data_IF_566272799660
#
_entry.id   IF_566272799660
#
_cell.length_a   1.000
_cell.length_b   1.000
_cell.length_c   1.000
_cell.angle_alpha   90.00
_cell.angle_beta   90.00
_cell.angle_gamma   90.00
#
_symmetry.space_group_name_H-M   'P 1'
#
loop_
_entity.id
_entity.type
_entity.pdbx_description
1 polymer ?
#
# COMPACT_ATOMS: atom_id res chain seq x y z
N UNK A 1 -86.54 -6.91 20.17
CA UNK A 1 -84.97 -6.77 20.63
C UNK A 1 -84.07 -8.30 20.08
N UNK A 2 -84.27 -8.45 18.73
CA UNK A 2 -83.26 -9.40 18.20
C UNK A 2 -82.44 -9.29 16.97
N UNK A 3 -82.50 -8.18 16.57
CA UNK A 3 -81.85 -7.62 15.17
C UNK A 3 -80.14 -7.19 15.50
N UNK A 4 -80.42 -6.61 16.85
CA UNK A 4 -78.92 -5.88 17.58
C UNK A 4 -77.80 -7.20 17.69
N UNK A 5 -78.14 -8.62 17.80
CA UNK A 5 -76.68 -9.65 17.90
C UNK A 5 -76.13 -9.98 16.88
N UNK A 6 -76.93 -9.88 15.68
CA UNK A 6 -76.34 -10.73 14.32
C UNK A 6 -75.49 -9.34 13.55
N UNK A 7 -75.48 -8.21 13.75
CA UNK A 7 -74.77 -7.41 13.66
C UNK A 7 -73.25 -7.32 13.88
N UNK A 8 -73.35 -7.73 15.20
CA UNK A 8 -72.06 -7.78 16.12
C UNK A 8 -71.31 -8.40 15.23
N UNK A 9 -71.73 -10.25 15.16
CA UNK A 9 -71.03 -11.56 14.91
C UNK A 9 -70.07 -11.10 13.45
N UNK A 10 -70.52 -10.41 12.89
CA UNK A 10 -70.32 -10.29 11.13
C UNK A 10 -69.68 -9.21 11.24
N UNK A 11 -69.25 -8.42 12.03
CA UNK A 11 -68.19 -7.17 12.11
C UNK A 11 -66.91 -7.83 12.64
N UNK A 12 -66.89 -8.67 13.51
CA UNK A 12 -65.70 -9.45 14.29
C UNK A 12 -64.87 -10.41 13.24
N UNK A 13 -65.99 -10.90 12.51
CA UNK A 13 -65.30 -11.91 11.47
C UNK A 13 -64.74 -11.67 10.28
N UNK A 14 -65.06 -10.17 10.09
CA UNK A 14 -64.48 -9.24 8.76
C UNK A 14 -63.81 -8.95 9.39
N UNK A 15 -63.30 -8.35 10.89
CA UNK A 15 -61.78 -7.90 11.31
C UNK A 15 -60.88 -9.21 11.26
N UNK A 16 -61.49 -10.14 11.93
CA UNK A 16 -60.41 -11.34 11.78
C UNK A 16 -59.83 -11.77 10.54
N UNK A 17 -60.78 -11.82 9.42
CA UNK A 17 -60.24 -11.92 7.73
C UNK A 17 -59.38 -11.23 7.62
N UNK A 18 -59.03 -9.87 7.99
CA UNK A 18 -58.38 -8.72 7.44
C UNK A 18 -56.57 -8.70 8.15
N UNK A 19 -56.86 -9.44 9.47
CA UNK A 19 -55.41 -9.75 10.05
C UNK A 19 -54.41 -10.99 9.75
N UNK A 20 -55.60 -11.62 9.19
CA UNK A 20 -54.72 -13.36 8.27
C UNK A 20 -53.87 -12.35 7.11
N UNK A 21 -54.40 -11.61 6.61
CA UNK A 21 -53.74 -11.20 4.90
C UNK A 21 -53.00 -10.44 5.16
N UNK A 22 -52.83 -9.81 6.58
CA UNK A 22 -51.33 -8.51 6.43
C UNK A 22 -49.95 -9.61 6.91
N UNK A 23 -50.22 -11.11 6.88
CA UNK A 23 -48.72 -11.96 7.48
C UNK A 23 -48.16 -12.56 6.35
N UNK A 24 -48.47 -12.47 4.88
CA UNK A 24 -47.92 -12.90 4.07
C UNK A 24 -47.19 -12.59 2.87
N UNK A 25 -46.61 -11.18 3.20
CA UNK A 25 -45.51 -10.48 2.94
C UNK A 25 -43.95 -10.24 3.14
N UNK A 26 -43.97 -10.81 3.88
CA UNK A 26 -42.50 -10.29 4.70
C UNK A 26 -41.47 -11.87 4.13
N UNK A 27 -41.55 -12.41 3.36
CA UNK A 27 -41.04 -13.58 3.26
C UNK A 27 -40.60 -13.44 2.02
N UNK A 28 -40.20 -12.80 0.98
CA UNK A 28 -39.75 -12.26 -0.24
C UNK A 28 -38.37 -11.66 -0.75
N UNK A 29 -38.05 -11.01 0.43
CA UNK A 29 -37.01 -9.91 0.06
C UNK A 29 -35.44 -10.30 0.74
N UNK A 30 -35.42 -11.56 0.76
CA UNK A 30 -34.22 -12.23 1.32
C UNK A 30 -33.66 -12.98 0.64
N UNK A 31 -33.85 -13.18 -0.51
CA UNK A 31 -32.66 -13.86 -1.59
C UNK A 31 -31.72 -12.83 -2.77
N UNK A 32 -30.80 -13.13 -2.91
CA UNK A 32 -29.61 -12.81 -3.43
C UNK A 32 -29.10 -11.49 -3.57
N UNK A 33 -28.22 -11.29 -2.19
CA UNK A 33 -26.96 -10.46 -2.19
C UNK A 33 -26.03 -10.82 -1.72
N UNK A 34 -25.67 -12.20 -1.28
CA UNK A 34 -24.39 -13.50 -1.30
C UNK A 34 -23.66 -13.75 -1.92
N UNK A 35 -24.44 -13.24 -3.63
CA UNK A 35 -22.66 -13.67 -4.72
C UNK A 35 -21.89 -12.69 -4.26
N UNK A 36 -21.17 -12.77 -3.48
CA UNK A 36 -20.16 -11.46 -2.87
C UNK A 36 -19.28 -12.27 -3.90
N UNK A 37 -18.44 -12.59 -4.85
CA UNK A 37 -17.26 -12.54 -4.75
C UNK A 37 -16.46 -13.96 -4.08
N UNK A 38 -16.50 -14.81 -4.03
CA UNK A 38 -15.84 -15.87 -3.60
C UNK A 38 -14.49 -16.07 -4.36
N UNK A 39 -14.38 -15.62 -5.32
CA UNK A 39 -13.13 -15.61 -6.35
C UNK A 39 -12.22 -14.41 -6.15
N UNK A 40 -12.68 -12.76 -5.69
CA UNK A 40 -11.63 -12.15 -5.51
C UNK A 40 -10.93 -12.66 -3.68
N UNK A 41 -11.37 -13.42 -2.96
CA UNK A 41 -10.97 -14.14 -1.94
C UNK A 41 -9.66 -14.76 -2.04
N UNK A 42 -9.83 -15.54 -2.77
CA UNK A 42 -8.91 -16.42 -3.53
C UNK A 42 -7.79 -15.39 -4.97
N UNK A 43 -7.78 -14.44 -4.77
CA UNK A 43 -7.18 -13.41 -6.27
C UNK A 43 -5.72 -13.16 -5.27
N UNK A 44 -4.48 -13.54 -5.77
CA UNK A 44 -3.30 -12.92 -5.45
C UNK A 44 -2.84 -11.78 -5.78
N UNK A 45 -1.88 -11.18 -5.36
CA UNK A 45 -1.42 -9.76 -6.14
C UNK A 45 -0.62 -9.68 -6.20
N UNK A 46 0.47 -9.30 -7.08
CA UNK A 46 1.63 -8.93 -7.08
C UNK A 46 2.31 -7.63 -6.93
N UNK A 47 2.76 -7.18 -6.00
CA UNK A 47 3.36 -5.93 -5.45
C UNK A 47 4.44 -5.71 -5.84
N UNK A 48 5.33 -4.41 -6.16
CA UNK A 48 6.25 -4.18 -6.54
C UNK A 48 6.86 -2.92 -5.89
N UNK A 49 7.64 -2.56 -4.86
CA UNK A 49 7.95 -1.69 -4.35
C UNK A 49 9.78 -1.12 -4.91
N UNK A 50 9.67 -0.42 -5.61
CA UNK A 50 11.48 0.23 -6.30
C UNK A 50 11.40 1.32 -5.29
N UNK A 51 13.06 1.66 -5.09
CA UNK A 51 13.77 2.12 -4.17
C UNK A 51 14.55 3.14 -5.12
N UNK A 52 13.87 4.40 -5.50
CA UNK A 52 15.35 5.56 -6.21
C UNK A 52 15.78 6.08 -5.44
N UNK A 53 17.05 6.12 -5.57
CA UNK A 53 17.99 7.53 -5.35
C UNK A 53 17.83 8.63 -6.30
N UNK A 54 17.70 9.39 -5.66
CA UNK A 54 17.49 11.11 -6.59
C UNK A 54 18.65 12.05 -5.98
N UNK A 55 19.97 12.23 -6.89
CA UNK A 55 20.53 12.97 -6.63
C UNK A 55 21.29 13.65 -7.72
N UNK A 56 22.18 15.28 -7.24
CA UNK A 56 22.94 15.76 -8.07
C UNK A 56 24.16 15.89 -8.26
N UNK A 57 24.69 14.17 -8.04
CA UNK A 57 26.06 14.24 -8.69
C UNK A 57 25.94 13.32 -9.21
N UNK A 58 27.17 13.52 -10.53
CA UNK A 58 27.21 12.90 -11.36
C UNK A 58 26.73 10.85 -11.31
N UNK A 59 26.34 10.14 -11.98
CA UNK A 59 25.90 8.87 -11.58
C UNK A 59 26.28 8.14 -13.12
N UNK A 60 26.59 6.86 -13.03
CA UNK A 60 27.17 5.94 -13.90
C UNK A 60 25.39 5.98 -14.92
N UNK A 61 25.26 5.83 -16.17
CA UNK A 61 23.98 5.50 -16.79
C UNK A 61 23.16 4.17 -16.61
N UNK A 62 22.77 4.11 -15.61
CA UNK A 62 22.08 3.09 -15.17
C UNK A 62 20.22 3.25 -15.51
N UNK A 63 20.43 2.21 -16.86
CA UNK A 63 18.76 2.33 -17.41
C UNK A 63 18.19 1.70 -16.39
N UNK A 64 17.05 2.73 -16.29
CA UNK A 64 15.79 2.09 -15.39
C UNK A 64 15.14 1.30 -16.13
N UNK A 65 13.99 0.57 -15.46
CA UNK A 65 12.95 0.03 -15.74
C UNK A 65 11.68 0.87 -16.44
N UNK A 66 11.35 0.15 -17.99
CA UNK A 66 10.79 1.10 -18.79
C UNK A 66 9.38 1.63 -17.85
N UNK A 67 8.71 0.40 -17.12
CA UNK A 67 7.93 1.03 -16.44
C UNK A 67 7.75 2.19 -15.77
N UNK A 68 9.22 2.86 -15.12
CA UNK A 68 9.22 4.10 -14.52
C UNK A 68 8.92 5.09 -15.27
N UNK A 69 9.27 5.29 -16.55
CA UNK A 69 9.93 6.21 -17.37
C UNK A 69 8.41 7.44 -17.63
N UNK A 70 7.21 7.01 -17.12
CA UNK A 70 6.55 7.70 -16.82
C UNK A 70 6.80 8.59 -15.01
N UNK A 71 7.02 7.87 -14.56
CA UNK A 71 7.06 8.50 -13.14
C UNK A 71 8.42 9.11 -12.95
N UNK A 72 9.38 8.59 -13.44
CA UNK A 72 10.91 9.63 -13.52
C UNK A 72 10.85 11.00 -14.22
N UNK A 73 9.96 10.74 -15.56
CA UNK A 73 9.22 11.87 -16.33
C UNK A 73 8.63 13.51 -15.53
N UNK A 74 7.83 12.67 -14.30
CA UNK A 74 7.05 13.32 -13.41
C UNK A 74 8.11 14.24 -12.40
N UNK A 75 8.87 12.87 -11.83
CA UNK A 75 9.89 13.34 -10.42
C UNK A 75 10.60 14.25 -10.96
N UNK A 76 11.16 14.24 -12.65
CA UNK A 76 12.43 15.25 -12.99
C UNK A 76 11.54 16.75 -13.57
N UNK A 77 10.44 16.75 -13.40
CA UNK A 77 9.16 18.08 -13.67
C UNK A 77 9.19 18.55 -12.00
N UNK A 78 9.29 17.84 -10.68
CA UNK A 78 8.69 18.25 -9.59
C UNK A 78 9.71 18.47 -8.68
N UNK A 79 10.94 17.56 -8.70
CA UNK A 79 11.78 17.71 -7.75
C UNK A 79 13.88 18.07 -7.94
N UNK A 80 14.04 18.98 -7.65
CA UNK A 80 15.38 19.60 -7.94
C UNK A 80 16.41 18.57 -8.39
N UNK A 81 16.51 17.40 -8.56
CA UNK A 81 17.25 16.77 -9.01
C UNK A 81 17.75 16.05 -10.38
N UNK A 82 18.65 15.95 -10.68
CA UNK A 82 19.62 15.74 -12.13
C UNK A 82 19.05 14.48 -12.00
N UNK A 83 19.73 13.32 -11.69
CA UNK A 83 19.91 12.08 -11.61
C UNK A 83 19.06 11.10 -10.96
N UNK A 84 18.49 10.06 -11.70
CA UNK A 84 17.87 9.14 -10.69
C UNK A 84 18.19 7.68 -11.09
N UNK A 85 18.56 7.13 -9.95
CA UNK A 85 19.20 5.71 -9.96
C UNK A 85 17.91 4.47 -9.40
N UNK A 86 17.58 3.62 -10.27
CA UNK A 86 17.75 2.13 -9.03
C UNK A 86 18.36 1.64 -8.30
N UNK A 87 18.13 1.99 -6.79
CA UNK A 87 18.54 1.14 -5.59
C UNK A 87 18.19 0.13 -5.23
N UNK A 88 16.97 -0.41 -5.20
CA UNK A 88 16.14 -1.53 -4.92
C UNK A 88 15.08 -2.07 -5.98
N UNK A 89 14.92 -3.28 -5.77
CA UNK A 89 13.30 -3.72 -6.30
C UNK A 89 12.54 -4.65 -5.79
N UNK A 90 11.77 -4.55 -4.72
CA UNK A 90 11.49 -5.44 -3.70
C UNK A 90 10.27 -6.00 -4.75
N UNK A 91 10.07 -7.33 -5.28
CA UNK A 91 8.87 -8.17 -5.64
C UNK A 91 8.22 -9.11 -4.56
N UNK A 92 7.29 -8.81 -4.20
CA UNK A 92 6.16 -9.46 -3.74
C UNK A 92 4.65 -10.09 -4.02
N UNK A 93 4.31 -11.22 -3.94
CA UNK A 93 3.21 -11.45 -3.88
C UNK A 93 2.27 -12.08 -2.75
N UNK A 94 0.99 -11.64 -2.50
CA UNK A 94 -0.26 -11.50 -1.43
C UNK A 94 -1.08 -11.90 -1.81
N UNK A 95 -2.06 -12.25 -1.09
CA UNK A 95 -3.77 -12.84 -0.49
C UNK A 95 -4.04 -11.57 -0.97
N UNK A 96 -5.13 -11.37 -1.70
CA UNK A 96 -6.20 -10.12 -1.53
C UNK A 96 -6.62 -10.18 0.43
N UNK A 97 -6.75 -9.22 0.40
CA UNK A 97 -6.79 -8.91 2.28
C UNK A 97 -5.77 -9.44 3.01
N UNK A 98 -4.78 -9.91 2.42
CA UNK A 98 -3.25 -10.39 3.25
C UNK A 98 -2.55 -9.26 3.62
N UNK A 99 -1.17 -9.11 4.12
CA UNK A 99 -0.76 -8.38 4.84
C UNK A 99 1.22 -8.43 3.97
N UNK A 100 1.69 -7.94 4.36
CA UNK A 100 3.17 -7.97 3.76
C UNK A 100 3.94 -7.69 5.09
N UNK A 101 5.00 -8.41 5.45
CA UNK A 101 6.13 -7.63 6.40
C UNK A 101 7.30 -8.25 6.18
N UNK A 102 8.28 -7.57 5.80
CA UNK A 102 9.89 -7.72 5.24
C UNK A 102 10.57 -6.91 5.87
N UNK A 103 12.07 -7.48 6.02
CA UNK A 103 13.23 -7.24 6.99
C UNK A 103 14.27 -7.67 5.83
N UNK A 104 14.95 -6.27 5.70
CA UNK A 104 16.68 -6.82 4.94
C UNK A 104 17.15 -5.63 5.51
N UNK A 105 19.25 -6.64 4.91
CA UNK A 105 20.00 -5.54 5.88
C UNK A 105 20.89 -5.34 4.66
N UNK A 106 21.92 -4.50 4.96
CA UNK A 106 22.23 -4.11 3.65
C UNK A 106 21.69 -3.40 2.44
N UNK A 107 21.87 -3.25 1.50
CA UNK A 107 21.76 -2.64 0.16
C UNK A 107 22.73 -1.52 -0.59
N UNK A 108 21.70 -1.62 -1.73
CA UNK A 108 22.70 -0.09 -2.89
C UNK A 108 22.33 1.52 -1.98
N UNK A 109 21.63 1.80 -1.37
CA UNK A 109 20.98 2.67 -0.69
C UNK A 109 21.81 3.56 0.46
N UNK A 110 23.01 2.55 1.29
CA UNK A 110 24.31 2.92 1.84
C UNK A 110 25.27 3.31 0.88
N UNK A 111 25.55 3.24 -0.09
CA UNK A 111 26.09 3.71 -1.02
C UNK A 111 25.99 5.51 -1.35
N UNK A 112 25.11 6.11 -1.29
CA UNK A 112 24.30 7.46 -1.56
C UNK A 112 25.35 8.19 -0.55
N UNK A 113 25.60 7.82 0.67
CA UNK A 113 26.35 8.30 1.59
C UNK A 113 27.77 8.24 1.62
N UNK A 114 28.44 7.68 0.53
CA UNK A 114 29.84 7.42 0.30
C UNK A 114 30.71 6.48 1.27
N UNK A 115 29.62 5.58 2.00
CA UNK A 115 30.62 4.68 3.27
C UNK A 115 29.84 3.30 2.51
N UNK A 116 30.93 2.30 1.19
CA UNK A 116 31.13 1.12 0.31
C UNK A 116 31.45 0.29 1.96
N UNK A 117 30.89 0.31 3.14
CA UNK A 117 31.28 -0.18 4.26
C UNK A 117 30.83 -1.96 4.60
N UNK A 118 30.72 -2.78 3.96
CA UNK A 118 30.23 -3.69 4.56
C UNK A 118 30.43 -4.03 5.99
N UNK A 119 30.81 -3.24 6.99
CA UNK A 119 31.24 -2.93 8.25
C UNK A 119 29.87 -2.64 8.93
N UNK A 120 28.78 -1.83 8.21
CA UNK A 120 28.40 -1.04 9.03
C UNK A 120 27.18 -1.09 7.95
N UNK A 121 26.17 -2.27 7.57
CA UNK A 121 25.27 -2.29 7.29
C UNK A 121 24.01 -1.73 7.30
N UNK A 122 23.40 -0.68 6.58
CA UNK A 122 21.71 -0.63 6.56
C UNK A 122 20.96 -1.61 6.96
N UNK A 123 19.87 -0.85 8.14
CA UNK A 123 18.70 -2.37 7.98
C UNK A 123 17.69 -1.28 7.73
N UNK A 124 16.73 -2.28 6.63
CA UNK A 124 15.41 -1.45 6.19
C UNK A 124 14.02 -2.76 6.49
N UNK A 125 12.80 -2.07 6.43
CA UNK A 125 12.00 -2.96 7.02
C UNK A 125 10.76 -2.30 5.55
N UNK A 126 9.68 -2.92 5.44
CA UNK A 126 8.71 -2.93 4.72
C UNK A 126 7.47 -3.38 5.50
N UNK A 127 6.51 -2.89 5.36
CA UNK A 127 4.92 -3.12 6.08
C UNK A 127 4.05 -3.17 5.24
N UNK A 128 3.07 -3.86 5.02
CA UNK A 128 1.45 -3.24 4.23
C UNK A 128 0.61 -3.97 5.67
N UNK A 129 0.04 -3.62 6.34
CA UNK A 129 -1.12 -4.41 6.82
C UNK A 129 -2.10 -4.87 6.41
N UNK A 130 -2.96 -4.40 5.16
CA UNK A 130 -3.78 -4.65 4.53
C UNK A 130 -3.51 -4.09 3.01
N UNK A 131 -3.44 -5.57 2.17
CA UNK A 131 -3.71 -5.34 0.82
C UNK A 131 -4.73 -5.40 0.01
N UNK A 132 -5.54 -5.11 -0.59
CA UNK A 132 -7.02 -4.93 -0.83
C UNK A 132 -7.45 -4.74 -2.32
N UNK A 133 -7.62 -5.69 -3.15
CA UNK A 133 -8.74 -5.48 -4.49
C UNK A 133 -9.65 -4.30 -4.43
N UNK A 134 -10.02 -3.53 -5.17
CA UNK A 134 -11.22 -3.01 -4.47
C UNK A 134 -11.81 -1.68 -5.86
N UNK A 135 -12.13 -1.44 -5.67
CA UNK A 135 -12.84 -0.41 -6.91
C UNK A 135 -13.55 1.10 -6.60
N UNK A 136 -12.75 1.98 -7.17
CA UNK A 136 -12.84 3.39 -6.73
C UNK A 136 -14.35 3.90 -6.40
N UNK A 137 -14.52 4.54 -7.08
CA UNK A 137 -16.30 5.65 -7.14
C UNK A 137 -16.12 6.09 -8.83
N UNK A 138 -15.32 5.56 -9.17
CA UNK A 138 -15.27 6.10 -10.92
C UNK A 138 -15.15 4.60 -11.27
N UNK A 139 -15.29 3.21 -10.57
CA UNK A 139 -15.46 1.78 -11.36
C UNK A 139 -14.35 1.52 -11.70
N UNK A 140 -13.30 2.09 -11.34
CA UNK A 140 -11.46 1.60 -11.64
C UNK A 140 -11.14 0.46 -10.80
N UNK A 141 -10.58 -0.41 -10.88
CA UNK A 141 -10.10 -1.15 -10.24
C UNK A 141 -8.92 -0.52 -9.53
N UNK A 142 -8.86 -0.87 -8.15
CA UNK A 142 -7.24 0.06 -7.60
C UNK A 142 -6.98 -0.79 -6.36
N UNK A 143 -5.31 -1.27 -6.00
CA UNK A 143 -5.22 -1.72 -5.04
C UNK A 143 -4.99 -0.90 -3.92
N UNK A 144 -5.73 -1.24 -2.83
CA UNK A 144 -5.53 -0.62 -1.61
C UNK A 144 -4.77 -0.70 -0.70
N UNK A 145 -3.90 -0.31 0.03
CA UNK A 145 -2.78 -0.54 0.59
C UNK A 145 -2.74 0.00 2.03
N UNK A 146 -3.68 -0.64 3.18
CA UNK A 146 -3.55 0.50 4.25
C UNK A 146 -2.42 -0.31 5.28
N UNK A 147 -2.07 0.98 6.24
CA UNK A 147 -0.69 0.85 6.79
C UNK A 147 0.71 0.85 6.10
N UNK A 148 0.95 0.80 4.69
CA UNK A 148 1.87 1.18 3.79
C UNK A 148 2.61 1.81 5.11
N UNK A 149 4.46 1.26 5.56
CA UNK A 149 4.84 1.67 6.20
C UNK A 149 6.29 1.22 5.80
N UNK A 150 7.51 2.36 5.57
CA UNK A 150 8.49 1.97 5.26
C UNK A 150 9.49 2.88 6.63
N UNK A 151 10.30 1.77 6.61
CA UNK A 151 11.59 2.32 7.52
C UNK A 151 12.90 1.99 7.01
N UNK A 152 13.80 2.75 7.09
CA UNK A 152 15.30 2.85 7.25
C UNK A 152 16.37 2.53 8.52
N UNK A 153 17.19 2.31 8.60
CA UNK A 153 18.21 2.58 9.97
C UNK A 153 19.53 2.96 9.09
N UNK A 154 20.17 3.77 8.93
CA UNK A 154 20.78 4.31 8.20
C UNK A 154 22.63 4.44 9.15
N UNK A 155 23.52 3.92 8.92
CA UNK A 155 24.80 4.86 9.90
C UNK A 155 25.43 5.94 8.93
N UNK A 156 25.28 6.49 9.85
CA UNK A 156 25.85 8.08 9.83
C UNK A 156 27.11 7.88 10.37
N UNK A 157 28.40 8.64 10.06
CA UNK A 157 29.66 9.11 10.57
C UNK A 157 29.49 9.95 11.40
N UNK A 158 29.35 10.48 12.33
CA UNK A 158 29.39 11.40 13.42
C UNK A 158 30.38 12.46 13.50
N UNK A 159 31.46 11.67 13.19
CA UNK A 159 33.29 11.44 14.09
C UNK A 159 34.61 10.65 13.86
N UNK A 160 35.43 10.79 14.28
CA UNK A 160 36.69 10.06 14.13
C UNK A 160 36.93 10.16 16.02
N UNK A 161 36.61 8.74 16.54
CA UNK A 161 37.34 8.81 17.80
C UNK A 161 39.33 8.42 17.88
N UNK A 162 39.66 9.45 18.28
CA UNK A 162 40.97 10.13 18.46
C UNK A 162 41.95 9.05 18.90
N UNK A 163 42.00 7.72 18.49
CA UNK A 163 42.97 6.71 19.17
C UNK A 163 43.51 6.63 18.21
N UNK A 164 44.99 6.35 17.83
CA UNK A 164 45.74 5.97 16.61
C UNK A 164 45.70 5.30 15.71
N UNK A 165 45.12 5.83 14.63
CA UNK A 165 44.38 5.35 13.64
C UNK A 165 43.08 5.40 13.26
N UNK A 166 42.58 6.34 14.21
CA UNK A 166 40.90 7.20 14.18
C UNK A 166 40.06 6.36 13.60
N UNK A 167 39.22 5.55 14.67
CA UNK A 167 37.94 4.63 14.00
C UNK A 167 36.84 5.67 13.88
N UNK A 168 36.04 5.71 12.64
CA UNK A 168 35.12 6.21 12.53
C UNK A 168 34.06 5.70 13.49
N UNK A 169 33.20 6.72 14.54
CA UNK A 169 32.63 6.88 15.07
C UNK A 169 31.08 6.86 14.42
N UNK A 170 30.57 5.78 14.24
CA UNK A 170 29.00 5.23 13.71
C UNK A 170 27.75 5.69 14.24
N UNK A 171 26.80 6.27 14.22
CA UNK A 171 25.47 6.62 14.67
C UNK A 171 24.41 5.98 13.35
N UNK A 172 23.09 5.32 14.03
CA UNK A 172 22.45 4.38 13.09
C UNK A 172 21.05 5.96 13.18
N UNK A 173 20.57 6.51 12.24
CA UNK A 173 19.55 7.12 12.30
C UNK A 173 18.34 6.56 11.81
N UNK A 174 17.42 6.56 11.89
CA UNK A 174 15.86 6.34 11.48
C UNK A 174 15.71 7.44 10.42
N UNK A 175 15.21 6.51 9.22
CA UNK A 175 14.49 7.35 8.53
C UNK A 175 13.18 6.58 8.03
N UNK A 176 11.73 6.84 7.72
CA UNK A 176 10.72 6.29 7.25
C UNK A 176 9.82 7.06 6.97
N UNK A 177 8.51 6.19 6.21
CA UNK A 177 6.93 6.68 5.81
C UNK A 177 6.09 6.06 6.59
N UNK A 178 5.27 6.75 6.75
CA UNK A 178 3.70 5.53 6.76
C UNK A 178 2.46 6.37 6.72
N UNK A 179 1.78 5.72 6.14
CA UNK A 179 0.82 5.84 5.08
C UNK A 179 -0.40 5.30 4.69
N UNK A 180 -1.24 5.61 4.04
CA UNK A 180 -2.42 4.74 3.58
C UNK A 180 -2.36 5.42 1.83
N UNK A 181 -2.52 4.49 1.22
CA UNK A 181 -2.40 4.61 -0.46
C UNK A 181 -3.41 3.89 -1.36
N UNK A 182 -3.93 4.33 -2.16
CA UNK A 182 -4.60 3.37 -3.29
C UNK A 182 -3.57 3.44 -4.74
N UNK A 183 -3.56 2.57 -5.07
CA UNK A 183 -3.44 2.43 -6.49
C UNK A 183 -3.58 1.98 -7.76
N UNK A 184 -3.65 2.12 -8.64
CA UNK A 184 -4.03 1.56 -9.93
C UNK A 184 -3.50 0.80 -10.50
N UNK A 185 -4.23 -0.44 -10.59
CA UNK A 185 -3.72 -1.77 -11.38
C UNK A 185 -3.06 -1.59 -12.36
N UNK A 186 -1.53 -2.01 -12.34
CA UNK A 186 0.05 -2.27 -12.72
C UNK A 186 0.12 -0.47 -13.21
N UNK A 187 -0.06 0.49 -12.43
CA UNK A 187 0.31 1.64 -12.61
C UNK A 187 1.28 2.26 -11.38
N UNK A 188 2.70 2.51 -11.58
CA UNK A 188 3.20 2.95 -10.65
C UNK A 188 3.21 4.33 -10.03
N UNK A 189 3.38 4.36 -8.74
CA UNK A 189 3.17 5.66 -8.10
C UNK A 189 3.72 6.11 -7.11
N UNK A 190 4.48 7.17 -7.03
CA UNK A 190 5.12 7.71 -6.00
C UNK A 190 4.09 7.98 -5.00
N UNK A 191 5.02 7.01 -3.94
CA UNK A 191 4.28 6.94 -2.45
C UNK A 191 4.97 8.35 -1.45
N UNK A 192 6.24 8.27 -1.58
CA UNK A 192 7.04 9.78 -1.20
C UNK A 192 8.37 9.51 -1.11
N UNK A 193 9.03 10.69 -0.71
CA UNK A 193 10.11 11.07 -0.65
C UNK A 193 10.89 11.09 0.67
N UNK A 194 12.06 10.60 0.70
CA UNK A 194 12.73 10.84 2.10
C UNK A 194 14.02 11.26 1.88
N UNK A 195 14.40 12.28 2.60
CA UNK A 195 15.99 12.59 2.31
C UNK A 195 16.89 11.79 3.34
N UNK A 196 18.26 11.78 2.67
CA UNK A 196 18.89 10.66 3.08
C UNK A 196 20.11 11.89 3.44
N UNK A 197 20.83 11.58 4.68
CA UNK A 197 22.15 12.30 5.09
C UNK A 197 22.80 13.66 4.97
N UNK A 198 23.53 14.16 4.65
CA UNK A 198 23.84 15.56 4.47
C UNK A 198 24.11 15.77 2.77
N UNK A 199 23.98 14.83 2.11
CA UNK A 199 24.48 15.00 0.36
C UNK A 199 23.61 15.39 0.12
N UNK A 200 22.11 15.69 0.76
CA UNK A 200 20.81 16.49 -0.06
C UNK A 200 20.34 14.97 -0.90
N UNK A 201 21.00 14.69 -0.99
CA UNK A 201 20.17 12.83 -1.84
C UNK A 201 19.04 12.64 -1.05
N UNK A 202 17.79 12.43 -2.33
CA UNK A 202 16.62 11.63 -1.74
C UNK A 202 16.51 10.22 -1.97
N UNK A 203 15.97 9.33 -1.27
CA UNK A 203 14.85 8.12 -1.78
C UNK A 203 13.75 8.39 -1.92
N UNK A 204 12.73 7.62 -3.08
CA UNK A 204 11.78 8.10 -3.57
C UNK A 204 11.40 6.51 -3.59
N UNK A 205 10.10 6.26 -2.87
CA UNK A 205 9.37 5.43 -2.92
C UNK A 205 8.21 5.18 -4.19
N UNK A 206 8.75 4.35 -4.96
CA UNK A 206 7.29 3.96 -6.02
C UNK A 206 6.82 2.46 -5.65
N UNK A 207 5.62 2.71 -5.96
CA UNK A 207 5.00 1.50 -6.11
C UNK A 207 3.91 1.10 -6.85
N UNK A 208 3.65 0.20 -6.99
CA UNK A 208 3.29 -0.79 -8.41
C UNK A 208 2.46 -2.23 -7.67
N UNK A 209 1.08 -2.23 -8.26
CA UNK A 209 0.50 -3.66 -7.83
C UNK A 209 -0.06 -4.07 -8.82
N UNK A 210 -0.28 -5.66 -8.97
CA UNK A 210 -1.32 -5.58 -10.02
C UNK A 210 -1.75 -7.51 -9.35
N UNK A 211 -2.91 -7.82 -10.12
CA UNK A 211 -3.21 -9.05 -9.93
C UNK A 211 -2.70 -10.07 -10.65
N UNK A 212 -2.49 -11.15 -9.91
CA UNK A 212 -1.40 -11.79 -10.61
C UNK A 212 -2.08 -12.89 -11.83
N UNK A 213 -1.45 -12.83 -13.00
CA UNK A 213 -2.13 -13.31 -14.30
C UNK A 213 -1.95 -14.82 -13.96
N UNK A 214 -2.95 -16.00 -13.98
CA UNK A 214 -2.96 -17.04 -14.37
C UNK A 214 -2.59 -18.16 -15.45
#
# INVERSE_FOLDING_TARGET
>A
MKVQKVLSGTVVLLLAALIVVSWSSSALAQTNNQQTDTRDDETNLDTQLFLLVATNQPVSDEKLPASLDGVVKQLRATLPFKNYRLAATLINRVKNDGRLDLSWIGGPVATAAGSSSTVNPSFSQFKVRNVKLARNSGGETVVQMAGFNFGMRIPIQVGQVAVNGGIPAINYENTGLSTDISVREAEPVVVGTLNVGPSGDAIILVVAAKRTQR
#
